data_IF_606266444275
#
_entry.id   IF_606266444275
#
_cell.length_a   1.000
_cell.length_b   1.000
_cell.length_c   1.000
_cell.angle_alpha   90.00
_cell.angle_beta   90.00
_cell.angle_gamma   90.00
#
_symmetry.space_group_name_H-M   'P 1'
#
loop_
_entity.id
_entity.type
_entity.pdbx_description
1 polymer ?
#
# COMPACT_ATOMS: atom_id res chain seq x y z
N UNK A 1 32.43 -40.11 19.05
CA UNK A 1 31.84 -40.71 17.94
C UNK A 1 30.84 -41.31 18.47
N UNK A 2 29.62 -40.33 18.23
CA UNK A 2 28.11 -40.89 18.80
C UNK A 2 27.15 -39.81 17.58
N UNK A 3 26.21 -41.00 16.67
CA UNK A 3 25.88 -40.37 15.42
C UNK A 3 24.53 -39.88 15.55
N UNK A 4 23.93 -38.61 14.85
CA UNK A 4 22.94 -37.75 14.99
C UNK A 4 21.47 -38.43 15.17
N UNK A 5 20.84 -37.66 15.85
CA UNK A 5 19.29 -37.75 15.82
C UNK A 5 19.18 -36.21 14.53
N UNK A 6 18.98 -36.22 12.88
CA UNK A 6 18.62 -35.64 12.06
C UNK A 6 17.03 -35.44 12.45
N UNK A 7 16.57 -34.23 13.06
CA UNK A 7 15.27 -34.21 13.42
C UNK A 7 14.73 -33.50 11.80
N UNK A 8 14.06 -34.30 11.41
CA UNK A 8 13.11 -34.43 10.08
C UNK A 8 12.14 -33.71 10.20
N UNK A 9 12.37 -32.39 10.28
CA UNK A 9 10.54 -31.70 10.29
C UNK A 9 9.63 -32.54 9.10
N UNK A 10 8.14 -32.54 9.70
CA UNK A 10 7.09 -33.09 9.21
C UNK A 10 6.74 -32.48 7.75
N UNK A 11 6.52 -32.64 6.72
CA UNK A 11 5.55 -32.46 6.05
C UNK A 11 5.67 -31.15 5.49
N UNK A 12 6.29 -31.07 4.41
CA UNK A 12 6.01 -29.72 3.39
C UNK A 12 4.36 -29.24 3.12
N UNK A 13 3.90 -28.68 4.11
CA UNK A 13 2.37 -28.54 2.47
C UNK A 13 2.79 -27.98 1.80
N UNK A 14 2.34 -28.11 0.82
CA UNK A 14 2.93 -27.11 -0.77
C UNK A 14 2.64 -25.89 -0.70
N UNK A 15 3.26 -25.23 0.21
CA UNK A 15 3.35 -23.67 0.49
C UNK A 15 2.93 -23.27 -0.61
N UNK A 16 1.95 -21.88 -0.50
CA UNK A 16 1.61 -21.02 -1.82
C UNK A 16 3.03 -19.92 -2.10
N UNK A 17 2.98 -20.25 -3.14
CA UNK A 17 4.45 -19.29 -3.77
C UNK A 17 4.23 -17.75 -3.54
N UNK A 18 5.07 -17.32 -2.72
CA UNK A 18 5.05 -15.85 -2.33
C UNK A 18 4.65 -15.25 -3.38
N UNK A 19 5.21 -15.08 -4.84
CA UNK A 19 4.36 -14.16 -5.83
C UNK A 19 2.99 -14.14 -6.08
N UNK A 20 2.22 -15.68 -5.33
CA UNK A 20 0.90 -15.49 -5.16
C UNK A 20 0.35 -14.68 -3.94
N UNK A 21 0.86 -15.01 -3.18
CA UNK A 21 0.36 -14.52 -1.65
C UNK A 21 0.43 -12.98 -2.14
N UNK A 22 1.59 -12.38 -2.79
CA UNK A 22 1.32 -10.88 -3.35
C UNK A 22 0.23 -10.33 -4.13
N UNK A 23 -0.10 -11.48 -4.63
CA UNK A 23 -1.67 -10.66 -5.78
C UNK A 23 -2.68 -11.13 -5.14
N UNK A 24 -2.76 -12.14 -4.28
CA UNK A 24 -3.95 -12.78 -3.38
C UNK A 24 -5.04 -11.67 -3.04
N UNK A 25 -4.20 -10.15 -2.56
CA UNK A 25 -4.80 -9.18 -1.95
C UNK A 25 -5.57 -8.44 -3.27
N UNK A 26 -4.89 -8.48 -4.16
CA UNK A 26 -5.59 -7.77 -5.48
C UNK A 26 -6.67 -8.69 -6.22
N UNK A 27 -6.75 -10.13 -5.92
CA UNK A 27 -8.03 -10.51 -6.04
C UNK A 27 -8.84 -10.32 -5.05
N UNK A 28 -8.39 -9.99 -4.02
CA UNK A 28 -9.55 -9.96 -2.60
C UNK A 28 -10.34 -8.67 -3.09
N UNK A 29 -9.64 -7.80 -3.38
CA UNK A 29 -10.08 -6.29 -3.96
C UNK A 29 -11.56 -6.21 -4.72
N UNK A 30 -10.70 -7.22 -6.10
CA UNK A 30 -11.89 -7.38 -7.21
C UNK A 30 -12.90 -7.89 -6.19
N UNK A 31 -12.81 -9.54 -6.05
CA UNK A 31 -14.00 -9.93 -5.34
C UNK A 31 -14.71 -9.06 -4.44
N UNK A 32 -14.94 -8.15 -3.42
CA UNK A 32 -14.73 -7.26 -2.76
C UNK A 32 -16.45 -6.62 -3.30
N UNK A 33 -15.49 -5.83 -4.35
CA UNK A 33 -16.17 -4.77 -4.85
C UNK A 33 -17.37 -5.83 -5.66
N UNK A 34 -17.48 -6.99 -6.52
CA UNK A 34 -18.23 -7.84 -6.57
C UNK A 34 -19.16 -8.32 -5.99
N UNK A 35 -18.90 -8.11 -4.86
CA UNK A 35 -19.56 -9.03 -3.46
C UNK A 35 -20.45 -7.78 -2.93
N UNK A 36 -20.08 -6.19 -3.06
CA UNK A 36 -20.91 -5.39 -2.99
C UNK A 36 -21.58 -5.40 -3.33
N UNK A 37 -21.38 -5.13 -5.01
CA UNK A 37 -22.45 -5.48 -6.06
C UNK A 37 -23.85 -6.89 -6.06
N UNK A 38 -23.40 -7.60 -5.26
CA UNK A 38 -24.29 -8.88 -5.19
C UNK A 38 -24.44 -9.91 -6.46
N UNK A 39 -22.86 -9.31 -7.01
CA UNK A 39 -22.67 -10.51 -7.69
C UNK A 39 -22.54 -12.29 -7.63
N UNK A 40 -23.30 -12.75 -7.60
CA UNK A 40 -23.15 -14.12 -6.88
C UNK A 40 -21.78 -15.16 -7.45
N UNK A 41 -21.23 -14.65 -8.56
CA UNK A 41 -20.56 -15.61 -9.42
C UNK A 41 -19.98 -15.34 -10.61
N UNK A 42 -18.60 -15.20 -10.41
CA UNK A 42 -17.77 -15.17 -11.71
C UNK A 42 -16.70 -15.79 -12.42
N UNK A 43 -16.47 -15.01 -13.83
CA UNK A 43 -15.75 -16.50 -14.45
C UNK A 43 -13.92 -15.89 -13.98
N UNK A 44 -13.51 -16.68 -14.41
CA UNK A 44 -12.01 -16.22 -14.50
C UNK A 44 -11.16 -15.01 -15.42
N UNK A 45 -11.75 -14.89 -16.40
CA UNK A 45 -11.95 -14.18 -16.92
C UNK A 45 -12.00 -12.85 -16.84
N UNK A 46 -12.75 -12.22 -16.47
CA UNK A 46 -13.79 -11.07 -15.44
C UNK A 46 -13.06 -11.10 -14.36
N UNK A 47 -12.77 -12.16 -13.52
CA UNK A 47 -12.43 -11.49 -12.34
C UNK A 47 -10.20 -11.00 -12.52
N UNK A 48 -10.25 -11.95 -14.04
CA UNK A 48 -8.64 -11.51 -13.84
C UNK A 48 -8.55 -10.28 -14.53
N UNK A 49 -9.67 -9.58 -15.32
CA UNK A 49 -9.47 -8.56 -15.72
C UNK A 49 -9.76 -7.59 -14.59
N UNK A 50 -10.65 -7.48 -13.79
CA UNK A 50 -10.40 -6.65 -13.40
C UNK A 50 -9.68 -6.70 -12.02
N UNK A 51 -8.78 -7.88 -11.46
CA UNK A 51 -7.66 -7.64 -11.04
C UNK A 51 -6.65 -7.28 -11.32
N UNK A 52 -6.67 -6.95 -13.07
CA UNK A 52 -5.38 -6.59 -13.73
C UNK A 52 -3.87 -7.65 -13.81
N UNK A 53 -4.49 -8.95 -13.89
CA UNK A 53 -3.75 -10.19 -14.23
C UNK A 53 -4.03 -11.00 -15.10
N UNK A 54 -3.35 -11.75 -16.23
CA UNK A 54 -3.93 -12.46 -16.80
C UNK A 54 -4.88 -13.68 -16.25
N UNK A 55 -5.73 -14.55 -16.70
CA UNK A 55 -6.15 -15.68 -16.66
C UNK A 55 -5.94 -16.85 -16.50
N UNK A 56 -4.79 -17.37 -16.64
CA UNK A 56 -4.09 -18.42 -16.43
C UNK A 56 -3.21 -18.37 -15.10
N UNK A 57 -2.89 -16.96 -15.12
CA UNK A 57 -2.24 -17.01 -13.92
C UNK A 57 -3.23 -16.76 -12.54
N UNK A 58 -4.00 -16.25 -12.53
CA UNK A 58 -5.13 -16.50 -11.77
C UNK A 58 -6.19 -17.99 -11.34
N UNK A 59 -6.27 -18.26 -12.47
CA UNK A 59 -6.26 -20.35 -11.95
C UNK A 59 -5.35 -20.71 -11.73
N UNK A 60 -4.14 -20.62 -11.76
CA UNK A 60 -2.70 -21.32 -11.29
C UNK A 60 -3.02 -21.03 -9.55
N UNK A 61 -3.14 -19.53 -9.18
CA UNK A 61 -3.29 -19.01 -8.26
C UNK A 61 -4.45 -20.03 -7.33
N UNK A 62 -5.53 -19.74 -7.80
CA UNK A 62 -6.38 -20.64 -6.99
C UNK A 62 -6.13 -22.20 -6.75
N UNK A 63 -5.52 -22.40 -7.36
CA UNK A 63 -5.31 -23.96 -7.86
C UNK A 63 -4.18 -24.24 -6.46
N UNK A 64 -4.10 -23.19 -6.03
CA UNK A 64 -2.55 -23.49 -4.70
C UNK A 64 -4.14 -23.06 -3.34
N UNK A 65 -5.12 -22.50 -3.67
CA UNK A 65 -6.26 -22.17 -2.24
C UNK A 65 -6.75 -23.59 -2.65
N UNK A 66 -7.00 -24.29 -3.30
CA UNK A 66 -8.21 -25.25 -3.77
C UNK A 66 -9.12 -25.33 -4.87
N UNK A 67 -10.23 -26.36 -5.28
CA UNK A 67 -10.82 -26.38 -6.84
C UNK A 67 -11.85 -25.26 -6.34
N UNK A 68 -12.25 -23.98 -6.20
CA UNK A 68 -13.20 -23.35 -6.18
C UNK A 68 -13.78 -22.89 -7.34
N UNK A 69 -13.72 -23.54 -8.30
CA UNK A 69 -14.36 -23.11 -9.76
C UNK A 69 -14.71 -24.54 -10.29
N UNK A 70 -16.39 -24.11 -10.99
CA UNK A 70 -16.87 -25.26 -11.62
C UNK A 70 -16.72 -24.68 -12.89
N UNK A 71 -16.73 -25.88 -13.64
CA UNK A 71 -16.54 -25.00 -15.30
C UNK A 71 -17.81 -25.05 -15.72
N UNK A 72 -17.90 -23.72 -16.45
CA UNK A 72 -18.97 -23.59 -17.57
C UNK A 72 -19.91 -22.54 -15.96
N UNK A 73 -19.77 -22.62 -15.07
CA UNK A 73 -20.66 -21.36 -13.75
C UNK A 73 -19.43 -20.47 -13.73
N UNK A 74 -18.11 -20.77 -13.30
CA UNK A 74 -17.18 -19.91 -12.34
C UNK A 74 -16.99 -19.66 -11.06
N UNK A 75 -16.92 -19.25 -10.50
CA UNK A 75 -16.00 -18.93 -9.02
C UNK A 75 -17.49 -18.65 -8.30
N UNK A 76 -17.71 -18.70 -7.28
CA UNK A 76 -18.51 -18.57 -6.52
C UNK A 76 -18.01 -16.96 -5.26
N UNK A 77 -18.40 -15.62 -5.29
CA UNK A 77 -18.20 -14.69 -4.94
C UNK A 77 -17.71 -14.64 -3.31
N UNK A 78 -18.51 -14.87 -2.82
CA UNK A 78 -19.01 -14.48 -1.44
C UNK A 78 -18.13 -15.56 -0.65
N UNK A 79 -18.00 -17.01 -1.28
CA UNK A 79 -17.01 -18.51 -0.75
C UNK A 79 -15.46 -18.02 -0.69
N UNK A 80 -15.22 -17.47 -2.20
CA UNK A 80 -13.97 -16.76 -2.64
C UNK A 80 -13.31 -15.57 -1.54
N UNK A 81 -14.26 -14.66 -1.54
CA UNK A 81 -13.92 -14.02 -0.64
C UNK A 81 -13.81 -14.47 0.66
N UNK A 82 -14.22 -15.19 1.59
CA UNK A 82 -14.09 -16.45 2.69
C UNK A 82 -12.52 -16.77 2.58
N UNK A 83 -12.77 -17.39 1.29
CA UNK A 83 -11.81 -18.17 1.97
C UNK A 83 -10.16 -17.93 1.26
N UNK A 84 -10.14 -16.12 0.66
CA UNK A 84 -8.71 -15.53 0.33
C UNK A 84 -8.88 -14.95 1.42
N UNK A 85 -9.89 -14.44 2.41
CA UNK A 85 -9.38 -13.73 3.57
C UNK A 85 -8.85 -14.43 4.63
N UNK A 86 -9.20 -15.72 4.84
CA UNK A 86 -9.05 -16.89 5.62
C UNK A 86 -7.59 -17.09 5.70
N UNK A 87 -7.16 -17.49 4.26
CA UNK A 87 -5.36 -17.59 3.37
C UNK A 87 -4.65 -16.48 3.97
N UNK A 88 -4.91 -15.28 3.73
CA UNK A 88 -4.28 -13.91 4.43
C UNK A 88 -4.54 -13.77 5.84
N UNK A 89 -4.72 -14.35 6.19
CA UNK A 89 -5.37 -14.39 8.36
C UNK A 89 -6.28 -12.69 8.55
N UNK A 90 -6.98 -12.00 7.19
CA UNK A 90 -7.44 -11.10 7.62
C UNK A 90 -9.03 -11.60 8.09
N UNK A 91 -9.18 -12.60 8.71
CA UNK A 91 -10.21 -13.15 9.69
C UNK A 91 -10.39 -13.00 11.49
N UNK A 92 -8.88 -12.39 11.64
CA UNK A 92 -8.48 -12.04 12.69
C UNK A 92 -8.18 -10.21 13.02
N UNK A 93 -8.46 -9.77 13.65
CA UNK A 93 -7.53 -8.53 13.89
C UNK A 93 -6.05 -8.34 14.29
N UNK A 94 -5.55 -7.78 13.13
CA UNK A 94 -4.14 -7.68 13.56
C UNK A 94 -3.47 -6.05 14.25
N UNK A 95 -3.30 -5.79 15.26
CA UNK A 95 -2.79 -4.57 15.77
C UNK A 95 -1.29 -4.00 15.16
N UNK A 96 -2.02 -3.09 15.06
CA UNK A 96 -1.19 -1.76 13.78
C UNK A 96 -0.82 -0.81 14.72
N UNK A 97 0.92 -0.70 14.97
CA UNK A 97 1.40 0.50 15.57
C UNK A 97 2.02 1.51 13.88
N UNK A 98 1.71 2.69 14.47
CA UNK A 98 2.01 3.51 13.29
C UNK A 98 3.31 4.64 14.05
N UNK A 99 4.77 4.69 13.35
CA UNK A 99 5.86 5.28 14.26
C UNK A 99 5.83 6.64 12.76
N UNK A 100 6.08 7.72 13.59
CA UNK A 100 6.11 8.59 12.23
C UNK A 100 4.51 9.67 12.05
N UNK A 101 4.07 10.45 13.10
CA UNK A 101 2.87 11.21 13.01
C UNK A 101 2.65 12.41 12.21
N UNK A 102 3.87 12.40 11.23
CA UNK A 102 3.62 13.45 10.13
C UNK A 102 2.67 13.37 9.30
N UNK A 103 2.72 14.18 7.70
CA UNK A 103 1.72 14.32 6.45
C UNK A 103 0.97 12.77 6.30
N UNK A 104 2.23 11.73 6.45
CA UNK A 104 1.85 10.44 5.73
C UNK A 104 1.83 10.02 7.08
N UNK A 105 1.78 9.68 8.21
CA UNK A 105 1.38 8.69 9.60
C UNK A 105 -0.21 9.33 9.38
N UNK A 106 -0.41 10.75 9.38
CA UNK A 106 -1.60 11.14 9.66
C UNK A 106 -2.68 10.49 8.43
N UNK A 107 -2.36 10.51 7.48
CA UNK A 107 -2.88 10.35 6.56
C UNK A 107 -3.45 8.40 6.46
N UNK A 108 -2.32 8.11 6.82
CA UNK A 108 -2.66 6.32 7.21
C UNK A 108 -3.21 5.74 8.72
N UNK A 109 -3.24 7.38 9.53
CA UNK A 109 -4.42 6.79 10.62
C UNK A 109 -5.95 7.25 10.69
N UNK A 110 -5.76 7.56 9.35
CA UNK A 110 -7.52 8.14 9.04
C UNK A 110 -7.89 7.42 7.98
N UNK A 111 -7.04 6.07 7.54
CA UNK A 111 -7.67 5.27 6.58
C UNK A 111 -8.22 4.44 6.98
N UNK A 112 -9.60 4.54 6.55
CA UNK A 112 -10.52 3.36 7.26
C UNK A 112 -10.81 2.26 6.37
N UNK A 113 -9.68 1.78 5.39
CA UNK A 113 -9.05 0.62 4.70
C UNK A 113 -8.68 -0.36 5.21
N UNK A 114 -8.18 0.25 6.33
CA UNK A 114 -7.18 -0.59 7.52
C UNK A 114 -8.32 -1.32 8.32
N UNK A 115 -9.30 -0.71 8.92
CA UNK A 115 -9.78 -1.79 9.62
C UNK A 115 -10.99 -2.62 9.04
N UNK A 116 -11.48 -1.65 8.03
CA UNK A 116 -12.42 -2.93 7.02
C UNK A 116 -11.50 -4.32 6.91
N UNK A 117 -10.31 -4.51 6.74
CA UNK A 117 -9.17 -5.48 6.07
C UNK A 117 -9.12 -6.10 7.47
N UNK A 118 -9.44 -5.59 8.60
CA UNK A 118 -9.06 -6.58 10.22
C UNK A 118 -7.42 -5.92 10.06
N UNK A 119 -7.13 -4.63 9.91
CA UNK A 119 -5.42 -4.22 10.03
C UNK A 119 -6.42 -2.98 11.54
N UNK A 120 -6.53 -3.17 12.64
CA UNK A 120 -6.56 -2.19 13.54
C UNK A 120 -5.30 -1.42 14.29
N UNK A 121 -5.74 0.05 13.75
CA UNK A 121 -4.47 0.76 14.24
C UNK A 121 -4.66 1.21 16.09
N UNK A 122 -3.97 0.65 16.43
CA UNK A 122 -3.56 0.42 17.72
C UNK A 122 -3.05 1.57 18.66
N UNK A 123 -1.91 2.20 18.34
CA UNK A 123 -0.87 3.08 18.53
C UNK A 123 -0.78 4.48 17.59
N UNK A 124 -0.76 5.28 17.75
CA UNK A 124 0.23 6.13 17.16
C UNK A 124 1.81 7.17 18.16
N UNK A 125 2.48 6.96 17.28
CA UNK A 125 3.75 7.10 18.24
C UNK A 125 4.64 8.67 16.98
N UNK A 126 5.09 9.28 18.24
CA UNK A 126 5.98 10.33 17.32
C UNK A 126 6.90 10.88 18.11
N UNK A 127 8.03 11.00 18.21
CA UNK A 127 9.25 11.46 18.66
C UNK A 127 9.21 12.98 19.14
N UNK A 128 8.33 13.81 18.27
CA UNK A 128 8.09 15.13 18.58
C UNK A 128 7.25 15.43 20.09
N UNK A 129 8.03 15.71 20.84
CA UNK A 129 7.19 16.00 22.36
C UNK A 129 5.70 17.00 22.37
N UNK A 130 5.88 18.02 21.09
CA UNK A 130 4.51 18.53 20.98
C UNK A 130 3.16 17.94 20.10
N UNK A 131 3.86 16.66 19.26
CA UNK A 131 2.74 15.69 19.19
C UNK A 131 2.16 14.59 20.34
N UNK A 132 2.93 14.05 21.53
CA UNK A 132 2.26 13.77 22.05
C UNK A 132 1.05 14.20 22.77
N UNK A 133 -0.06 13.36 22.93
CA UNK A 133 -1.26 14.10 23.46
C UNK A 133 -2.56 14.51 22.47
N UNK A 134 -1.66 15.07 21.08
CA UNK A 134 -2.68 15.64 20.24
C UNK A 134 -3.41 14.57 19.31
N UNK A 135 -4.57 14.60 18.89
CA UNK A 135 -5.51 13.93 18.70
C UNK A 135 -5.42 13.69 17.56
N UNK A 136 -5.11 12.34 16.34
CA UNK A 136 -5.35 11.96 14.99
C UNK A 136 -5.65 11.53 14.99
N UNK A 137 -7.01 10.97 13.86
CA UNK A 137 -7.72 10.16 13.91
C UNK A 137 -8.85 9.34 15.21
N UNK A 138 -8.88 10.24 15.95
CA UNK A 138 -9.61 10.06 16.94
C UNK A 138 -8.66 9.36 18.07
N UNK A 139 -7.58 9.32 17.84
CA UNK A 139 -6.27 8.59 18.90
C UNK A 139 -5.45 9.49 19.21
N UNK A 140 -5.29 10.11 20.93
CA UNK A 140 -4.12 10.63 20.92
C UNK A 140 -2.45 9.89 20.77
N UNK A 141 -1.53 10.74 19.87
CA UNK A 141 -0.24 10.11 20.04
C UNK A 141 0.55 10.37 20.87
N UNK A 142 1.45 9.30 21.25
CA UNK A 142 2.22 8.90 22.04
C UNK A 142 3.78 8.89 21.79
N UNK A 143 4.02 9.23 22.75
CA UNK A 143 5.71 9.59 22.87
C UNK A 143 6.45 8.29 22.62
N UNK A 144 7.88 8.54 21.80
CA UNK A 144 8.61 7.48 21.31
C UNK A 144 8.89 6.44 22.42
N UNK A 145 8.97 7.10 23.46
CA UNK A 145 9.55 6.60 24.71
C UNK A 145 8.99 5.65 25.20
N UNK A 146 7.43 5.44 24.99
CA UNK A 146 6.99 4.36 25.49
C UNK A 146 6.69 3.41 24.88
N UNK A 147 7.33 3.04 23.59
CA UNK A 147 6.94 2.71 22.54
C UNK A 147 7.16 0.80 22.82
N UNK A 148 7.78 -0.02 23.56
CA UNK A 148 8.15 -1.07 23.92
C UNK A 148 6.67 -1.57 24.74
N UNK A 149 6.55 -0.45 25.51
CA UNK A 149 5.53 -0.98 26.80
C UNK A 149 3.86 -0.77 25.69
N UNK A 150 4.14 -0.34 25.09
CA UNK A 150 2.81 0.34 24.03
C UNK A 150 2.56 -0.84 23.03
N UNK A 151 3.62 -1.76 22.88
CA UNK A 151 3.59 -3.03 21.67
C UNK A 151 3.17 -3.79 22.72
N UNK A 152 3.83 -4.04 23.76
CA UNK A 152 3.13 -4.99 24.88
C UNK A 152 1.57 -5.24 25.43
N UNK A 153 1.43 -3.97 25.68
CA UNK A 153 0.13 -3.35 26.12
C UNK A 153 -1.09 -4.02 25.04
N UNK A 154 -0.80 -3.72 24.04
CA UNK A 154 -1.72 -3.80 22.59
C UNK A 154 -1.83 -5.34 21.80
N UNK A 155 -0.19 -5.90 21.95
CA UNK A 155 -0.43 -6.51 21.18
C UNK A 155 0.03 -6.99 20.18
N UNK A 156 0.85 -5.39 19.58
CA UNK A 156 0.72 -4.96 18.16
C UNK A 156 1.60 -6.12 17.32
N UNK A 157 1.34 -6.50 16.46
CA UNK A 157 2.04 -7.72 15.44
C UNK A 157 2.55 -7.11 14.15
N UNK A 158 1.92 -5.92 13.70
CA UNK A 158 2.61 -4.81 13.02
C UNK A 158 3.32 -3.39 12.67
N UNK A 159 4.16 -3.34 12.56
CA UNK A 159 4.61 -1.97 12.44
C UNK A 159 4.55 -1.01 11.44
N UNK A 160 4.54 -0.08 11.17
CA UNK A 160 4.35 0.78 10.20
C UNK A 160 5.57 2.03 10.58
N UNK A 161 6.20 2.04 9.50
CA UNK A 161 7.41 3.35 9.75
C UNK A 161 7.12 4.51 8.71
N UNK A 162 6.86 5.47 9.08
CA UNK A 162 6.32 6.64 8.40
C UNK A 162 7.48 7.94 9.02
N UNK A 163 8.38 7.34 9.15
CA UNK A 163 9.68 8.57 9.57
C UNK A 163 10.52 8.93 8.73
N UNK A 164 11.06 10.00 9.18
CA UNK A 164 12.20 10.17 8.10
C UNK A 164 13.49 9.28 7.87
N UNK A 165 14.26 9.09 7.02
CA UNK A 165 15.06 8.28 6.46
C UNK A 165 15.87 7.97 8.02
N UNK A 166 16.59 8.82 8.26
CA UNK A 166 17.50 8.94 9.78
C UNK A 166 17.20 8.17 10.70
N UNK A 167 15.43 8.39 11.09
CA UNK A 167 15.11 7.63 12.20
C UNK A 167 15.00 6.16 11.75
N UNK A 168 14.74 6.13 10.67
CA UNK A 168 13.92 4.62 10.79
C UNK A 168 14.70 3.31 11.07
N UNK A 169 15.81 3.20 11.02
CA UNK A 169 16.79 2.02 11.48
C UNK A 169 16.25 1.89 12.64
N UNK A 170 16.68 3.10 13.85
CA UNK A 170 16.49 2.81 15.11
C UNK A 170 15.19 2.66 15.31
N UNK A 171 14.34 2.81 15.02
CA UNK A 171 12.60 2.69 15.13
C UNK A 171 12.10 1.01 14.70
N UNK A 172 12.89 0.77 13.49
CA UNK A 172 13.06 -0.88 13.37
C UNK A 172 13.28 -1.72 14.35
N UNK A 173 14.99 -1.37 14.81
CA UNK A 173 15.76 -2.12 16.12
C UNK A 173 14.50 -2.32 16.99
N UNK A 174 13.90 -0.81 17.69
CA UNK A 174 12.88 -1.25 18.85
C UNK A 174 12.09 -2.04 18.43
N UNK A 175 11.45 -1.99 17.57
CA UNK A 175 9.90 -2.52 17.43
C UNK A 175 10.56 -4.53 17.17
N UNK A 176 11.57 -4.55 16.81
CA UNK A 176 11.96 -5.83 16.37
C UNK A 176 12.25 -6.25 18.06
N UNK A 177 12.78 -5.40 18.75
CA UNK A 177 13.49 -5.73 20.09
C UNK A 177 12.08 -6.03 21.35
N UNK A 178 10.98 -5.40 20.73
CA UNK A 178 9.82 -5.91 21.40
C UNK A 178 9.12 -6.54 20.74
N UNK A 179 9.27 -7.34 19.77
CA UNK A 179 9.15 -8.74 19.29
C UNK A 179 8.28 -8.49 18.26
N UNK A 180 8.00 -7.66 17.57
CA UNK A 180 7.20 -6.95 16.30
C UNK A 180 8.57 -7.35 15.03
N UNK A 181 7.77 -9.00 13.98
CA UNK A 181 8.31 -9.40 13.44
C UNK A 181 7.83 -8.63 11.81
N UNK A 182 6.80 -8.22 11.74
CA UNK A 182 6.37 -7.35 10.41
C UNK A 182 6.28 -6.31 10.36
N UNK A 183 7.31 -5.47 9.50
CA UNK A 183 7.31 -4.09 9.39
C UNK A 183 7.11 -2.94 7.99
N UNK A 184 6.20 -2.66 7.72
CA UNK A 184 5.76 -1.98 6.53
C UNK A 184 6.60 -0.52 6.85
N UNK A 185 7.14 -0.42 6.21
CA UNK A 185 8.61 0.85 5.67
C UNK A 185 7.87 1.77 4.60
N UNK A 186 7.81 2.80 4.63
CA UNK A 186 7.07 4.07 3.70
C UNK A 186 8.69 5.23 3.88
N UNK A 187 9.76 4.71 4.89
CA UNK A 187 10.79 5.96 5.13
C UNK A 187 11.61 5.57 3.80
N UNK A 188 12.40 6.20 2.97
CA UNK A 188 12.68 6.60 1.85
C UNK A 188 14.30 5.96 2.47
N UNK A 189 14.83 4.49 2.52
CA UNK A 189 15.29 3.65 3.07
C UNK A 189 15.45 2.00 2.95
N UNK A 190 16.63 1.65 3.07
CA UNK A 190 16.70 0.19 3.49
C UNK A 190 17.03 0.15 4.83
N UNK A 191 16.15 -0.71 5.42
CA UNK A 191 16.06 -1.33 6.89
C UNK A 191 17.12 -2.71 6.73
N UNK A 192 18.24 -2.79 7.86
CA UNK A 192 18.93 -4.10 7.78
C UNK A 192 18.15 -4.63 9.23
N UNK A 193 17.34 -5.66 8.93
CA UNK A 193 16.82 -6.75 9.95
C UNK A 193 17.51 -7.57 9.95
N UNK A 194 17.24 -8.54 11.32
CA UNK A 194 17.70 -9.80 11.21
C UNK A 194 16.25 -11.14 10.54
N UNK A 195 17.30 -12.21 10.32
CA UNK A 195 16.44 -13.35 9.67
C UNK A 195 15.05 -13.28 10.34
N UNK A 196 14.38 -13.87 9.75
CA UNK A 196 12.72 -13.85 10.34
C UNK A 196 12.25 -12.74 10.54
N UNK A 197 12.37 -11.51 10.16
CA UNK A 197 11.69 -10.71 10.03
C UNK A 197 11.47 -10.09 8.99
N UNK A 198 10.67 -9.69 8.62
CA UNK A 198 9.37 -9.57 6.97
C UNK A 198 9.22 -7.69 7.21
N UNK A 199 9.93 -7.30 6.48
CA UNK A 199 9.84 -5.95 5.65
C UNK A 199 9.68 -5.84 4.42
N UNK A 200 8.26 -4.61 4.53
CA UNK A 200 7.77 -5.10 2.89
C UNK A 200 7.50 -3.15 2.86
N UNK A 201 8.62 -2.64 1.70
CA UNK A 201 9.08 -1.39 1.51
C UNK A 201 8.24 -0.92 0.87
N UNK A 202 7.19 0.52 0.83
CA UNK A 202 6.37 0.92 0.29
C UNK A 202 7.38 2.29 -0.43
N UNK A 203 7.16 2.45 -2.21
CA UNK A 203 8.24 3.67 -2.52
C UNK A 203 7.04 4.53 -3.49
N UNK A 204 5.92 5.26 -3.54
CA UNK A 204 5.31 5.88 -4.20
C UNK A 204 6.02 6.43 -5.53
N UNK A 205 7.59 6.77 -4.97
CA UNK A 205 8.11 7.58 -6.26
C UNK A 205 8.47 6.66 -7.51
N UNK A 206 9.06 5.49 -7.03
CA UNK A 206 9.51 4.48 -7.99
C UNK A 206 7.92 4.03 -8.95
N UNK A 207 6.77 3.90 -7.84
CA UNK A 207 5.59 3.31 -8.81
C UNK A 207 5.24 4.06 -9.91
N UNK A 208 5.69 5.59 -9.56
CA UNK A 208 5.36 6.88 -10.40
C UNK A 208 6.47 6.66 -11.70
N UNK A 209 7.44 6.36 -11.39
CA UNK A 209 8.65 6.17 -12.64
C UNK A 209 8.38 5.22 -13.12
N UNK A 210 8.25 4.29 -12.72
CA UNK A 210 7.55 2.99 -13.57
C UNK A 210 5.95 3.37 -14.58
N UNK A 211 5.19 4.22 -14.17
CA UNK A 211 4.02 4.87 -15.13
C UNK A 211 4.92 5.96 -15.94
N UNK A 212 5.18 6.98 -15.74
CA UNK A 212 6.03 7.58 -16.79
C UNK A 212 7.12 6.85 -17.67
N UNK A 213 7.81 5.78 -17.66
CA UNK A 213 7.92 5.22 -18.48
C UNK A 213 7.57 4.85 -19.93
N UNK A 214 6.07 3.86 -18.97
CA UNK A 214 5.12 3.86 -20.21
C UNK A 214 4.51 4.56 -21.11
N UNK A 215 3.95 6.26 -20.02
CA UNK A 215 3.54 6.91 -20.94
C UNK A 215 4.89 7.79 -22.15
N UNK A 216 5.96 7.57 -22.06
CA UNK A 216 7.02 8.20 -22.73
C UNK A 216 6.21 7.13 -23.75
N UNK A 217 6.90 5.63 -23.45
CA UNK A 217 6.30 4.57 -24.64
C UNK A 217 5.29 4.84 -25.44
N UNK A 218 4.51 5.04 -24.96
CA UNK A 218 2.89 5.30 -25.45
C UNK A 218 3.12 6.64 -26.35
N UNK A 219 3.27 7.66 -25.86
CA UNK A 219 3.90 9.09 -26.68
C UNK A 219 4.59 8.61 -28.29
N UNK A 220 5.90 7.47 -27.53
CA UNK A 220 6.04 7.48 -29.10
C UNK A 220 5.93 6.64 -29.89
N UNK A 221 5.09 5.73 -29.48
CA UNK A 221 4.67 4.98 -30.66
C UNK A 221 3.10 5.89 -31.22
N UNK A 222 2.96 6.90 -30.58
CA UNK A 222 1.99 7.39 -31.61
C UNK A 222 2.70 8.48 -32.29
N UNK A 223 3.62 8.94 -32.69
CA UNK A 223 4.64 10.11 -33.31
C UNK A 223 4.97 9.06 -34.43
N UNK A 224 5.02 7.88 -35.69
CA UNK A 224 5.27 7.20 -36.31
C UNK A 224 4.57 6.81 -37.19
N UNK A 225 3.05 7.69 -37.36
CA UNK A 225 2.09 7.22 -38.16
C UNK A 225 1.95 7.85 -38.93
N UNK A 226 2.69 9.10 -39.97
CA UNK A 226 1.70 9.79 -40.62
C UNK A 226 3.01 10.25 -41.78
N UNK A 227 2.99 9.69 -42.58
CA UNK A 227 4.50 9.82 -43.88
C UNK A 227 3.84 8.39 -44.97
N UNK A 228 2.91 8.29 -45.55
CA UNK A 228 2.52 7.89 -47.10
C UNK A 228 1.90 8.85 -47.73
N UNK A 229 2.31 9.04 -48.89
CA UNK A 229 1.82 10.09 -50.18
C UNK A 229 2.88 10.63 -50.59
N UNK A 230 4.18 11.04 -51.10
CA UNK A 230 4.58 11.63 -52.62
C UNK A 230 5.53 10.97 -53.56
N UNK A 231 4.75 10.65 -54.22
CA UNK A 231 6.09 9.90 -55.29
C UNK A 231 7.10 11.11 -55.57
N UNK A 232 8.15 10.56 -55.62
CA UNK A 232 9.44 11.74 -56.97
C UNK A 232 10.83 10.86 -56.88
N UNK A 233 10.82 9.81 -58.00
CA UNK A 233 12.67 9.75 -58.17
C UNK A 233 13.22 10.71 -58.39
N UNK A 234 14.42 10.87 -58.14
CA UNK A 234 15.83 10.75 -58.52
C UNK A 234 17.27 10.29 -57.78
N UNK A 235 18.15 9.49 -58.53
CA UNK A 235 19.16 9.48 -57.98
C UNK A 235 20.42 10.08 -57.19
N UNK A 236 21.77 9.76 -56.72
CA UNK A 236 22.25 9.96 -55.49
C UNK A 236 23.46 11.17 -55.80
N UNK A 237 23.62 12.12 -54.93
CA UNK A 237 24.40 13.11 -55.10
C UNK A 237 25.84 13.25 -53.72
N UNK A 238 26.99 13.26 -53.66
CA UNK A 238 27.32 13.13 -52.80
C UNK A 238 27.77 14.57 -51.85
N UNK A 239 28.18 14.86 -50.86
CA UNK A 239 28.35 16.40 -49.81
C UNK A 239 28.52 16.14 -48.43
N UNK A 240 29.80 16.57 -48.30
CA UNK A 240 30.09 16.14 -46.57
C UNK A 240 29.95 17.47 -45.57
N UNK A 241 30.11 17.16 -44.34
CA UNK A 241 30.81 18.19 -43.41
C UNK A 241 29.56 18.91 -42.63
N UNK A 242 30.15 18.58 -41.15
CA UNK A 242 30.14 19.30 -40.16
C UNK A 242 28.71 19.89 -39.08
N UNK A 243 29.26 20.04 -37.88
CA UNK A 243 28.76 20.93 -37.23
C UNK A 243 27.83 20.59 -35.75
N UNK A 244 28.26 20.27 -34.61
CA UNK A 244 28.39 20.92 -33.09
C UNK A 244 27.11 20.89 -32.30
N UNK A 245 26.86 20.40 -31.62
CA UNK A 245 27.04 20.68 -29.99
C UNK A 245 25.78 21.66 -29.97
N UNK A 246 25.00 21.38 -28.18
CA UNK A 246 23.76 20.77 -27.76
C UNK A 246 22.68 22.22 -26.94
N UNK A 247 21.88 22.05 -26.86
CA UNK A 247 20.94 23.05 -26.00
C UNK A 247 20.05 21.92 -25.33
N UNK A 248 19.61 22.45 -23.69
CA UNK A 248 19.69 22.68 -22.59
C UNK A 248 19.08 22.64 -21.73
N UNK A 249 19.33 23.26 -20.39
CA UNK A 249 18.01 22.63 -19.52
C UNK A 249 17.17 23.63 -19.12
N UNK A 250 15.96 23.70 -19.02
CA UNK A 250 14.50 23.94 -18.63
C UNK A 250 14.50 23.78 -17.18
N UNK A 251 15.07 25.41 -16.78
CA UNK A 251 14.26 25.87 -15.29
C UNK A 251 13.02 26.00 -14.88
N UNK A 252 12.23 25.83 -14.28
CA UNK A 252 11.14 25.83 -14.01
C UNK A 252 10.66 27.44 -13.38
N UNK A 253 9.67 27.91 -14.12
CA UNK A 253 9.27 29.03 -13.43
C UNK A 253 8.52 29.29 -12.02
N UNK A 254 9.04 29.79 -11.16
CA UNK A 254 8.16 30.10 -9.98
C UNK A 254 7.16 30.93 -9.74
N UNK A 255 5.88 30.78 -8.98
CA UNK A 255 5.59 31.26 -8.08
C UNK A 255 4.28 32.30 -8.82
N UNK A 256 2.78 31.94 -8.46
CA UNK A 256 2.26 33.06 -7.45
C UNK A 256 0.65 32.44 -6.55
N UNK A 257 1.33 32.97 -5.11
CA UNK A 257 0.19 32.46 -4.12
C UNK A 257 -0.99 32.94 -4.52
N UNK A 258 -2.23 32.62 -3.64
CA UNK A 258 -3.13 33.40 -3.34
C UNK A 258 -3.63 33.09 -1.84
N UNK A 259 -3.38 33.46 -0.92
CA UNK A 259 -4.35 33.82 0.17
C UNK A 259 -5.84 34.28 0.19
N UNK A 260 -5.95 34.59 1.48
CA UNK A 260 -7.45 35.13 2.13
C UNK A 260 -8.38 33.89 2.20
N UNK A 261 -8.96 33.60 3.05
CA UNK A 261 -9.53 34.82 4.28
C UNK A 261 -9.91 34.41 5.53
N UNK A 262 -9.06 34.54 7.19
CA UNK A 262 -10.24 34.40 8.09
C UNK A 262 -10.78 35.39 8.17
N UNK A 263 -12.41 34.82 8.84
CA UNK A 263 -13.49 35.89 9.23
C UNK A 263 -13.61 35.33 11.09
N UNK A 264 -12.97 36.18 11.78
CA UNK A 264 -14.08 35.94 13.42
C UNK A 264 -14.91 36.88 13.58
N UNK A 265 -15.92 37.25 14.03
CA UNK A 265 -16.29 38.01 15.26
C UNK A 265 -17.84 37.91 15.84
N UNK A 266 -17.80 37.68 16.84
CA UNK A 266 -18.85 37.86 17.77
C UNK A 266 -20.62 38.67 17.55
N UNK A 267 -21.68 37.70 18.28
CA UNK A 267 -22.59 37.89 18.33
C UNK A 267 -23.52 37.08 19.23
N UNK A 268 -23.74 37.38 20.58
CA UNK A 268 -24.93 36.77 21.39
C UNK A 268 -25.13 38.18 22.21
N UNK A 269 -26.40 38.51 23.42
CA UNK A 269 -26.73 37.09 24.21
C UNK A 269 -28.34 37.16 23.91
N UNK A 270 -28.77 36.37 25.15
CA UNK A 270 -30.22 36.40 25.52
C UNK A 270 -31.22 35.05 25.28
N UNK A 271 -31.86 34.88 26.10
CA UNK A 271 -32.70 34.23 25.62
C UNK A 271 -33.33 32.88 26.95
N UNK A 272 -33.69 33.01 27.89
CA UNK A 272 -33.78 31.91 29.35
C UNK A 272 -34.37 30.63 28.95
N UNK A 273 -33.96 29.68 30.18
CA UNK A 273 -34.30 28.50 30.59
C UNK A 273 -35.67 28.41 31.01
N UNK A 274 -36.59 26.94 30.59
CA UNK A 274 -36.29 25.96 31.50
C UNK A 274 -36.44 24.60 31.20
N UNK A 275 -36.05 23.49 31.74
CA UNK A 275 -36.03 21.98 31.80
C UNK A 275 -37.77 21.74 31.64
N UNK A 276 -37.92 20.86 31.03
CA UNK A 276 -38.87 19.12 31.48
C UNK A 276 -38.38 18.15 31.09
N UNK A 277 -37.54 17.34 32.14
CA UNK A 277 -38.30 15.63 32.26
C UNK A 277 -39.39 16.05 33.41
N UNK A 278 -40.34 14.73 33.16
CA UNK A 278 -40.04 13.52 33.39
C UNK A 278 -40.96 12.31 32.60
N UNK A 279 -40.71 11.15 32.32
CA UNK A 279 -40.42 10.26 33.47
C UNK A 279 -39.89 8.85 32.80
#
# INVERSE_FOLDING_TARGET
MATGRTHRPATRSRGIPEATVARLPLYLRALTALSERSVPTVSSEELAAAAGVNSAKLRKDFSYLGSYGTRGVGYDVEYLVYQISRELGLTQDWPVVIVGIGNLGAALANYGGFASRGFRVAALIDADPAMAGKPVAGMPVQHTDDLEKIIEENGVSIGVIATPAGAAQQVSERLIAAGVTSILNFAPTVLSVPEGVDVRKVDLSIELQILAFHEQRKAGEGSGGAGADVDADTEPGAGAAAGAAPVAAVEPPAGRAAAAAAAARKGGPEGDVPAVMPA
#
